data_IF_493597972719
#
_entry.id   IF_493597972719
#
_cell.length_a   1.000
_cell.length_b   1.000
_cell.length_c   1.000
_cell.angle_alpha   90.00
_cell.angle_beta   90.00
_cell.angle_gamma   90.00
#
_symmetry.space_group_name_H-M   'P 1'
#
loop_
_entity.id
_entity.type
_entity.pdbx_description
1 polymer ?
#
# COMPACT_ATOMS: atom_id res chain seq x y z
N UNK A 1 -2.60 7.17 -11.34
CA UNK A 1 -3.70 6.10 -11.09
C UNK A 1 -5.13 5.90 -10.75
N UNK A 2 -5.97 5.15 -10.92
CA UNK A 2 -7.31 4.64 -10.84
C UNK A 2 -7.81 4.65 -9.74
N UNK A 3 -7.18 3.41 -9.22
CA UNK A 3 -7.30 2.50 -7.94
C UNK A 3 -6.41 1.81 -7.13
N UNK A 4 -6.09 2.10 -6.34
CA UNK A 4 -5.45 0.92 -5.44
C UNK A 4 -5.93 0.03 -4.49
N UNK A 5 -5.87 -1.34 -4.48
CA UNK A 5 -5.99 -2.34 -3.45
C UNK A 5 -5.21 -2.55 -2.38
N UNK A 6 -5.59 -2.57 -1.10
CA UNK A 6 -4.59 -2.96 -0.03
C UNK A 6 -4.97 -4.38 0.45
N UNK A 7 -4.92 -5.39 -0.01
CA UNK A 7 -5.18 -6.84 0.04
C UNK A 7 -4.66 -7.01 1.67
N UNK A 8 -4.69 -7.43 2.98
CA UNK A 8 -5.03 -8.09 4.46
C UNK A 8 -5.51 -9.23 4.57
N UNK A 9 -4.67 -9.99 5.31
CA UNK A 9 -5.26 -11.29 5.83
C UNK A 9 -6.99 -10.99 6.10
N UNK A 10 -7.27 -10.47 6.67
CA UNK A 10 -8.69 -10.65 7.04
C UNK A 10 -10.05 -9.36 6.17
N UNK A 11 -9.03 -9.13 5.66
CA UNK A 11 -9.62 -7.69 4.64
C UNK A 11 -9.01 -7.39 3.39
N UNK A 12 -9.92 -6.84 2.39
CA UNK A 12 -9.56 -5.38 1.43
C UNK A 12 -10.04 -4.51 1.46
N UNK A 13 -8.76 -3.32 1.22
CA UNK A 13 -9.37 -1.94 1.69
C UNK A 13 -8.84 -1.59 -0.32
N UNK A 14 -10.07 -1.06 -0.33
CA UNK A 14 -9.88 -0.12 -2.23
C UNK A 14 -9.70 0.96 -2.17
N UNK A 15 -8.42 1.98 -2.04
CA UNK A 15 -8.44 3.31 -2.44
C UNK A 15 -9.01 3.62 -3.99
N UNK A 16 -10.27 4.09 -4.38
CA UNK A 16 -10.58 5.09 -5.41
C UNK A 16 -10.11 6.41 -5.75
N UNK A 17 -9.90 7.16 -6.92
CA UNK A 17 -9.36 8.03 -7.52
C UNK A 17 -10.98 9.09 -6.84
N UNK A 18 -10.34 10.45 -6.53
CA UNK A 18 -11.32 11.33 -5.38
C UNK A 18 -11.47 11.03 -4.22
N UNK A 19 -10.57 10.15 -3.69
CA UNK A 19 -10.22 9.96 -2.52
C UNK A 19 -11.92 9.04 -1.66
N UNK A 20 -12.35 8.04 -2.96
CA UNK A 20 -13.28 7.35 -2.19
C UNK A 20 -12.85 5.86 -1.80
N UNK A 21 -12.97 5.74 -0.49
CA UNK A 21 -12.45 4.60 -0.67
C UNK A 21 -13.78 3.40 0.17
N UNK A 22 -13.37 2.22 -0.28
CA UNK A 22 -14.25 0.49 0.07
C UNK A 22 -13.36 -0.21 0.72
N UNK A 23 -14.36 -1.10 1.57
CA UNK A 23 -13.68 -1.79 2.62
C UNK A 23 -14.36 -3.17 2.54
N UNK A 24 -14.35 -4.26 2.01
CA UNK A 24 -15.20 -5.70 0.96
C UNK A 24 -16.36 -4.96 -0.02
N UNK A 25 -15.52 -4.03 -1.05
CA UNK A 25 -16.48 -3.69 -2.09
C UNK A 25 -17.42 -2.69 -1.62
N UNK A 26 -17.53 -2.40 -0.09
CA UNK A 26 -18.71 -1.26 0.28
C UNK A 26 -18.38 0.12 0.43
N UNK A 27 -18.45 0.93 -0.26
CA UNK A 27 -18.24 2.21 0.27
C UNK A 27 -18.19 2.47 1.18
N UNK A 28 -17.02 2.95 2.64
CA UNK A 28 -17.27 3.49 4.13
C UNK A 28 -17.06 5.53 3.90
N UNK A 29 -17.38 5.46 4.60
CA UNK A 29 -16.87 7.42 5.32
C UNK A 29 -16.00 6.96 6.17
N UNK A 30 -14.76 8.06 6.21
CA UNK A 30 -13.66 7.96 7.01
C UNK A 30 -14.18 8.81 8.41
N UNK A 31 -13.29 8.48 9.33
CA UNK A 31 -12.46 7.02 9.76
C UNK A 31 -12.86 6.24 9.66
N UNK A 32 -12.31 5.05 9.70
CA UNK A 32 -13.05 3.50 9.63
C UNK A 32 -11.74 2.43 10.27
N UNK A 33 -12.05 1.39 10.81
CA UNK A 33 -11.57 0.53 10.94
C UNK A 33 -11.26 -0.90 10.64
N UNK A 34 -11.50 -1.35 9.41
CA UNK A 34 -11.78 -2.58 8.92
C UNK A 34 -11.86 -3.59 9.78
N UNK A 35 -10.69 -3.83 10.08
CA UNK A 35 -10.31 -5.03 10.77
C UNK A 35 -9.29 -4.83 11.88
N UNK A 36 -9.00 -5.71 13.28
CA UNK A 36 -8.32 -5.55 14.05
C UNK A 36 -7.21 -5.29 13.45
N UNK A 37 -6.41 -4.05 13.99
CA UNK A 37 -4.94 -3.39 13.82
C UNK A 37 -4.98 -2.90 12.59
N UNK A 38 -6.12 -2.71 11.87
CA UNK A 38 -6.20 -2.11 10.51
C UNK A 38 -7.53 -0.35 10.54
N UNK A 39 -6.29 0.76 10.77
CA UNK A 39 -7.17 1.57 11.14
C UNK A 39 -7.04 2.65 9.32
N UNK A 40 -7.81 3.00 9.23
CA UNK A 40 -8.39 4.10 7.64
C UNK A 40 -8.96 5.51 8.12
N UNK A 41 -7.89 6.17 7.32
CA UNK A 41 -8.27 7.44 7.83
C UNK A 41 -8.04 9.21 6.99
N UNK A 42 -8.50 9.62 7.46
CA UNK A 42 -7.84 11.29 6.38
C UNK A 42 -6.62 11.98 6.98
N UNK A 43 -5.96 12.19 6.31
CA UNK A 43 -4.55 12.92 6.75
C UNK A 43 -4.25 13.60 5.59
N UNK A 44 -4.04 14.97 6.21
CA UNK A 44 -4.48 16.32 5.25
C UNK A 44 -4.91 15.97 3.61
N UNK A 45 -4.31 15.89 2.95
CA UNK A 45 -5.20 15.58 1.61
C UNK A 45 -5.09 14.14 0.84
N UNK A 46 -4.46 12.88 1.72
CA UNK A 46 -4.73 11.99 1.58
C UNK A 46 -5.37 11.07 2.12
N UNK A 47 -5.41 10.13 1.93
CA UNK A 47 -6.44 8.81 2.63
C UNK A 47 -5.46 8.19 3.04
N UNK A 48 -5.36 7.83 4.11
CA UNK A 48 -4.31 7.05 4.96
C UNK A 48 -4.39 5.48 5.56
N UNK A 49 -4.04 4.44 5.29
CA UNK A 49 -4.27 2.91 5.72
C UNK A 49 -2.78 2.60 6.72
N UNK A 50 -3.39 2.43 7.77
CA UNK A 50 -2.16 1.98 9.07
C UNK A 50 -2.56 0.60 9.42
N UNK A 51 -1.44 -0.06 9.46
CA UNK A 51 -1.72 -1.38 10.11
C UNK A 51 -0.66 -1.73 11.26
N UNK A 52 -1.24 -2.22 12.30
CA UNK A 52 -0.51 -2.49 13.91
C UNK A 52 1.08 -3.30 13.20
N UNK A 53 1.11 -4.21 12.04
CA UNK A 53 2.48 -4.55 11.37
C UNK A 53 3.39 -3.50 11.25
N UNK A 54 2.89 -2.34 10.91
CA UNK A 54 3.47 -1.04 10.40
C UNK A 54 3.53 -0.60 8.56
N UNK A 55 2.79 -1.47 8.41
CA UNK A 55 2.25 -1.31 7.13
C UNK A 55 1.60 0.29 6.63
N UNK A 56 2.03 1.28 6.27
CA UNK A 56 1.52 2.63 5.93
C UNK A 56 1.13 2.68 4.46
N UNK A 57 -0.49 2.87 3.73
CA UNK A 57 -0.33 3.32 2.61
C UNK A 57 -1.01 4.71 2.09
N UNK A 58 -0.85 5.58 1.91
CA UNK A 58 -0.94 6.70 1.75
C UNK A 58 -1.91 7.50 0.35
N UNK A 59 -2.48 7.59 -0.15
CA UNK A 59 -2.49 8.15 -1.30
C UNK A 59 -3.63 9.55 -1.53
N UNK A 60 -3.34 10.25 -1.84
CA UNK A 60 -4.32 11.76 -2.71
C UNK A 60 -5.04 11.60 -3.53
N UNK A 61 -5.65 10.34 -4.19
CA UNK A 61 -6.55 9.81 -4.69
C UNK A 61 -6.31 10.37 -6.30
N UNK A 62 -5.13 10.93 -6.74
CA UNK A 62 -5.13 11.03 -7.94
C UNK A 62 -3.52 10.61 -8.27
N UNK A 63 -2.51 11.52 -8.15
CA UNK A 63 -1.01 11.21 -8.37
C UNK A 63 -0.35 10.41 -7.19
N UNK A 64 -0.16 10.55 -6.09
CA UNK A 64 0.52 10.67 -4.84
C UNK A 64 0.44 9.53 -3.79
N UNK A 65 1.01 8.52 -4.71
CA UNK A 65 1.15 7.20 -3.45
C UNK A 65 2.22 6.98 -2.85
N UNK A 66 2.01 6.52 -1.77
CA UNK A 66 3.43 6.37 -0.79
C UNK A 66 2.73 5.02 -0.37
N UNK A 67 3.66 4.06 0.04
CA UNK A 67 3.73 2.74 0.73
C UNK A 67 5.10 3.04 1.97
N UNK A 68 4.54 2.68 2.77
CA UNK A 68 5.87 3.08 3.60
C UNK A 68 6.02 1.27 4.92
N UNK A 69 6.64 0.76 4.83
CA UNK A 69 7.30 -0.47 6.00
C UNK A 69 7.82 -0.91 6.90
N UNK A 70 7.89 -1.34 8.00
CA UNK A 70 8.85 -1.72 8.92
C UNK A 70 9.85 -1.59 8.07
N UNK A 71 11.40 -1.42 8.52
CA UNK A 71 12.70 -2.15 8.69
C UNK A 71 12.21 -3.66 8.36
N UNK A 72 11.60 -4.29 9.68
CA UNK A 72 11.79 -5.79 9.21
C UNK A 72 11.06 -6.44 8.11
N UNK A 73 11.03 -5.57 7.30
CA UNK A 73 10.52 -6.38 5.70
C UNK A 73 11.72 -6.05 4.71
N UNK A 74 12.60 -5.74 5.20
CA UNK A 74 14.12 -5.75 4.26
C UNK A 74 14.48 -7.19 3.79
N UNK A 75 14.37 -7.24 2.74
CA UNK A 75 14.72 -8.31 1.94
C UNK A 75 13.95 -9.82 1.61
N UNK A 76 12.58 -8.90 2.28
CA UNK A 76 11.13 -9.88 1.88
C UNK A 76 10.18 -9.11 1.19
N UNK A 77 10.01 -8.04 0.38
CA UNK A 77 9.56 -7.50 -0.55
C UNK A 77 9.37 -8.16 -1.71
N UNK A 78 9.13 -7.59 -2.76
CA UNK A 78 9.33 -8.13 -4.12
C UNK A 78 7.91 -6.88 -4.92
N UNK A 79 8.39 -6.94 -6.36
CA UNK A 79 7.91 -5.86 -6.82
C UNK A 79 8.23 -4.87 -7.68
N UNK A 80 7.35 -3.53 -8.09
CA UNK A 80 8.32 -2.75 -8.93
C UNK A 80 8.85 -1.63 -7.55
N UNK A 81 8.86 -2.02 -6.62
CA UNK A 81 9.32 -1.36 -5.66
C UNK A 81 10.76 -1.82 -5.22
N UNK A 82 11.08 -3.02 -5.59
CA UNK A 82 11.94 -3.92 -4.96
C UNK A 82 12.28 -4.66 -3.97
N UNK A 83 13.33 -5.67 -3.81
CA UNK A 83 12.95 -6.28 -2.29
C UNK A 83 13.40 -5.38 -0.99
N UNK A 84 13.98 -4.28 -1.13
CA UNK A 84 14.40 -3.70 0.13
C UNK A 84 15.56 -3.85 1.17
N UNK A 85 16.83 -4.39 0.28
CA UNK A 85 17.70 -5.03 1.29
C UNK A 85 18.57 -4.01 1.11
N UNK A 86 18.60 -2.69 0.74
CA UNK A 86 19.60 -1.95 0.06
C UNK A 86 20.64 -1.83 -0.55
N UNK A 87 20.71 -2.41 -1.30
CA UNK A 87 20.83 -2.61 -2.79
C UNK A 87 20.08 -1.90 -4.27
N UNK A 88 19.99 -0.81 -4.73
CA UNK A 88 19.34 -0.37 -5.57
C UNK A 88 19.81 -1.03 -7.02
N UNK A 89 20.84 -1.91 -7.34
CA UNK A 89 21.54 -2.18 -8.22
C UNK A 89 20.35 -3.78 -8.87
N UNK A 90 20.04 -4.05 -7.90
CA UNK A 90 19.10 -5.68 -7.74
C UNK A 90 17.69 -5.11 -8.03
N UNK A 91 17.17 -4.08 -7.47
CA UNK A 91 15.79 -3.70 -7.34
C UNK A 91 14.69 -3.86 -8.67
N UNK A 92 15.25 -3.78 -9.74
CA UNK A 92 15.13 -3.92 -11.68
C UNK A 92 15.20 -5.38 -11.54
N UNK A 93 15.30 -6.42 -10.84
CA UNK A 93 15.43 -8.00 -10.64
C UNK A 93 13.76 -8.47 -10.37
N UNK A 94 13.59 -9.60 -11.36
CA UNK A 94 12.45 -10.27 -11.13
C UNK A 94 13.21 -11.19 -9.79
N UNK A 95 11.94 -12.14 -9.79
CA UNK A 95 12.44 -13.14 -8.63
C UNK A 95 13.30 -14.04 -9.10
N UNK A 96 13.28 -14.50 -10.53
CA UNK A 96 14.25 -15.18 -11.15
C UNK A 96 15.64 -14.39 -11.30
N UNK A 97 15.84 -13.33 -10.91
CA UNK A 97 17.47 -13.15 -11.25
C UNK A 97 17.05 -12.18 -12.99
N UNK A 98 16.32 -12.35 -13.60
CA UNK A 98 16.36 -11.67 -14.80
C UNK A 98 15.50 -10.09 -14.86
N UNK A 99 16.42 -9.09 -15.84
CA UNK A 99 15.95 -7.77 -15.57
C UNK A 99 14.45 -7.49 -15.81
N UNK A 100 13.99 -6.64 -15.29
CA UNK A 100 12.54 -6.05 -15.77
C UNK A 100 12.69 -5.70 -17.09
N UNK A 101 12.02 -6.32 -17.77
CA UNK A 101 11.78 -5.65 -19.67
C UNK A 101 11.79 -4.16 -19.85
N UNK A 102 12.38 -3.45 -20.58
CA UNK A 102 11.62 -2.11 -21.37
C UNK A 102 10.55 -2.14 -22.21
#
# INVERSE_FOLDING_TARGET
LSKVYVTLPETTVTLLKGRHTRVEGQRVTLPAIPSKGVFLGASGRFVELQTEFGLRVRWDGDQQLYVTVSSTYSGKLCGLCGNYDGNSDNDHLKLDGSPTGD
#
